data_IF_236387008009
#
_entry.id   IF_236387008009
#
_cell.length_a   1.000
_cell.length_b   1.000
_cell.length_c   1.000
_cell.angle_alpha   90.00
_cell.angle_beta   90.00
_cell.angle_gamma   90.00
#
_symmetry.space_group_name_H-M   'P 1'
#
loop_
_entity.id
_entity.type
_entity.pdbx_description
1 polymer ?
#
# COMPACT_ATOMS: atom_id res chain seq x y z
N UNK A 1 -54.82 -17.17 17.14
CA UNK A 1 -55.57 -16.17 16.27
C UNK A 1 -54.56 -15.34 15.05
N UNK A 2 -53.72 -14.47 15.94
CA UNK A 2 -52.66 -13.88 15.43
C UNK A 2 -51.99 -15.07 13.82
N UNK A 3 -51.25 -16.08 14.06
CA UNK A 3 -50.56 -16.87 13.57
C UNK A 3 -51.57 -17.94 12.40
N UNK A 4 -53.13 -17.80 12.76
CA UNK A 4 -54.32 -18.24 11.75
C UNK A 4 -54.39 -17.45 10.35
N UNK A 5 -55.06 -15.79 10.63
CA UNK A 5 -54.82 -14.95 10.48
C UNK A 5 -53.89 -14.95 9.21
N UNK A 6 -52.64 -14.62 9.48
CA UNK A 6 -51.36 -14.26 8.94
C UNK A 6 -51.76 -15.47 7.58
N UNK A 7 -51.54 -16.94 8.20
CA UNK A 7 -51.65 -17.67 6.92
C UNK A 7 -52.74 -17.69 5.56
N UNK A 8 -53.97 -17.04 5.91
CA UNK A 8 -54.58 -16.99 5.53
C UNK A 8 -55.22 -15.25 4.30
N UNK A 9 -54.11 -14.48 4.89
CA UNK A 9 -54.34 -12.99 4.79
C UNK A 9 -53.47 -12.96 2.93
N UNK A 10 -53.85 -12.45 2.01
CA UNK A 10 -53.01 -11.97 1.08
C UNK A 10 -51.94 -10.88 1.71
N UNK A 11 -50.74 -11.42 1.32
CA UNK A 11 -49.44 -11.03 1.97
C UNK A 11 -49.09 -9.26 1.90
N UNK A 12 -49.87 -8.56 1.06
CA UNK A 12 -50.27 -7.17 0.63
C UNK A 12 -51.41 -6.45 1.84
N UNK A 13 -51.96 -7.55 2.48
CA UNK A 13 -52.79 -6.80 3.73
C UNK A 13 -52.41 -7.45 5.22
N UNK A 14 -51.65 -8.17 4.97
CA UNK A 14 -51.32 -8.61 6.50
C UNK A 14 -50.01 -7.71 7.24
N UNK A 15 -49.50 -6.73 6.68
CA UNK A 15 -48.49 -5.55 7.29
C UNK A 15 -49.33 -5.60 8.08
N UNK A 16 -50.25 -4.83 8.46
CA UNK A 16 -50.53 -3.94 9.68
C UNK A 16 -50.96 -5.29 10.87
N UNK A 17 -51.27 -6.53 10.63
CA UNK A 17 -51.88 -7.39 11.75
C UNK A 17 -50.58 -7.86 11.77
N UNK A 18 -48.85 -7.75 11.29
CA UNK A 18 -47.88 -8.49 11.92
C UNK A 18 -47.40 -7.48 12.52
N UNK A 19 -47.64 -5.82 12.31
CA UNK A 19 -47.15 -5.21 13.71
C UNK A 19 -47.84 -5.20 14.50
N UNK A 20 -49.08 -5.30 14.74
CA UNK A 20 -50.07 -5.48 15.88
C UNK A 20 -49.51 -6.84 16.74
N UNK A 21 -49.31 -8.23 15.77
CA UNK A 21 -48.51 -9.18 16.42
C UNK A 21 -47.57 -9.10 16.92
N UNK A 22 -46.83 -8.38 16.67
CA UNK A 22 -45.32 -7.86 17.08
C UNK A 22 -45.55 -7.09 18.61
N UNK A 23 -46.44 -6.28 18.48
CA UNK A 23 -46.48 -5.31 19.83
C UNK A 23 -47.41 -6.35 20.74
N UNK A 24 -48.19 -7.49 20.48
CA UNK A 24 -48.74 -8.54 21.02
C UNK A 24 -47.55 -9.21 21.74
N UNK A 25 -46.86 -10.10 20.85
CA UNK A 25 -45.66 -10.86 21.33
C UNK A 25 -44.57 -10.24 22.28
N UNK A 26 -44.13 -9.09 21.99
CA UNK A 26 -43.49 -8.17 22.87
C UNK A 26 -44.18 -8.20 24.08
N UNK A 27 -45.41 -7.86 24.58
CA UNK A 27 -45.99 -7.81 25.68
C UNK A 27 -45.91 -9.21 26.23
N UNK A 28 -46.71 -10.04 25.70
CA UNK A 28 -46.76 -11.59 26.36
C UNK A 28 -46.63 -12.19 25.40
N UNK A 29 -45.49 -12.17 24.64
CA UNK A 29 -44.90 -13.91 24.18
C UNK A 29 -43.75 -14.34 25.10
N UNK A 30 -43.42 -15.66 24.72
CA UNK A 30 -41.49 -15.60 25.02
C UNK A 30 -40.71 -14.77 24.14
N UNK A 31 -39.57 -15.15 24.68
CA UNK A 31 -38.63 -14.42 23.82
C UNK A 31 -38.00 -14.83 22.71
N UNK A 32 -38.10 -16.34 22.05
CA UNK A 32 -38.09 -17.02 21.07
C UNK A 32 -39.33 -16.35 20.06
N UNK A 33 -40.62 -16.59 20.50
CA UNK A 33 -41.83 -16.14 19.41
C UNK A 33 -41.46 -14.87 19.34
N UNK A 34 -41.08 -13.95 19.93
CA UNK A 34 -40.69 -12.13 19.35
C UNK A 34 -39.80 -12.32 18.06
N UNK A 35 -38.42 -13.23 18.86
CA UNK A 35 -37.27 -13.39 17.67
C UNK A 35 -38.05 -13.54 16.55
N UNK A 36 -39.09 -15.15 15.96
CA UNK A 36 -39.40 -15.91 15.37
C UNK A 36 -40.56 -14.81 14.41
N UNK A 37 -41.54 -13.87 14.82
CA UNK A 37 -42.16 -12.71 14.56
C UNK A 37 -41.12 -11.45 13.83
N UNK A 38 -40.39 -11.12 14.54
CA UNK A 38 -39.41 -9.98 13.81
C UNK A 38 -38.58 -10.95 12.92
N UNK A 39 -38.04 -11.78 12.71
CA UNK A 39 -37.34 -12.37 11.70
C UNK A 39 -38.19 -12.67 10.79
N UNK A 40 -39.78 -13.33 10.53
CA UNK A 40 -40.66 -13.66 9.82
C UNK A 40 -40.92 -12.18 9.00
N UNK A 41 -41.10 -10.78 9.97
CA UNK A 41 -41.33 -9.62 9.46
C UNK A 41 -40.23 -9.06 8.53
N UNK A 42 -39.06 -8.55 9.16
CA UNK A 42 -38.11 -8.84 8.43
C UNK A 42 -37.56 -9.32 6.57
N UNK A 43 -38.05 -10.74 6.96
CA UNK A 43 -38.09 -11.56 5.15
C UNK A 43 -39.16 -11.52 4.76
N UNK A 44 -40.41 -10.51 5.14
CA UNK A 44 -41.24 -10.12 4.40
C UNK A 44 -40.60 -9.04 3.32
N UNK A 45 -39.90 -7.79 4.45
CA UNK A 45 -39.25 -6.61 4.14
C UNK A 45 -38.06 -6.80 2.68
N UNK A 46 -37.56 -7.81 3.15
CA UNK A 46 -36.39 -8.39 1.90
C UNK A 46 -37.01 -8.58 1.10
N UNK A 47 -37.76 -9.72 1.15
CA UNK A 47 -38.79 -10.14 0.03
C UNK A 47 -39.00 -9.14 -0.93
N UNK A 48 -39.66 -8.03 -0.44
CA UNK A 48 -40.55 -6.72 -1.42
C UNK A 48 -39.38 -5.81 -1.65
N UNK A 49 -38.32 -6.07 -1.43
CA UNK A 49 -37.14 -4.96 -1.47
C UNK A 49 -36.31 -6.16 -2.52
N UNK A 50 -35.97 -7.15 -2.78
CA UNK A 50 -35.16 -7.51 -3.78
C UNK A 50 -36.19 -8.00 -5.16
N UNK A 51 -37.60 -7.67 -4.64
CA UNK A 51 -38.45 -7.96 -5.91
C UNK A 51 -38.62 -7.22 -6.56
N UNK A 52 -38.62 -5.78 -5.83
CA UNK A 52 -38.39 -4.36 -6.15
C UNK A 52 -37.22 -3.86 -7.12
N UNK A 53 -36.04 -3.98 -6.78
CA UNK A 53 -34.73 -3.94 -7.37
C UNK A 53 -34.08 -5.61 -7.19
N UNK A 54 -34.43 -6.43 -8.29
CA UNK A 54 -33.19 -7.68 -8.52
C UNK A 54 -31.58 -7.79 -8.15
N UNK A 55 -30.87 -6.43 -8.50
CA UNK A 55 -29.76 -5.99 -8.15
C UNK A 55 -29.48 -5.22 -6.93
N UNK A 56 -30.05 -4.99 -6.36
CA UNK A 56 -29.50 -4.39 -4.85
C UNK A 56 -29.01 -5.94 -4.14
N UNK A 57 -27.80 -5.51 -4.44
CA UNK A 57 -26.67 -7.16 -3.95
C UNK A 57 -26.39 -6.46 -2.35
N UNK A 58 -26.60 -5.50 -1.40
CA UNK A 58 -26.90 -5.07 -0.22
C UNK A 58 -27.94 -5.62 0.38
N UNK A 59 -28.88 -5.66 -0.38
CA UNK A 59 -30.18 -6.64 -0.01
C UNK A 59 -30.10 -7.48 0.38
N UNK A 60 -29.56 -8.00 -0.52
CA UNK A 60 -29.19 -10.11 -0.67
C UNK A 60 -28.49 -9.92 0.43
N UNK A 61 -27.41 -9.41 1.02
CA UNK A 61 -26.76 -9.93 1.40
C UNK A 61 -27.05 -9.83 2.77
N UNK A 62 -27.49 -8.89 3.18
CA UNK A 62 -28.58 -8.83 4.35
C UNK A 62 -29.78 -9.88 4.93
N UNK A 63 -30.44 -9.93 3.55
CA UNK A 63 -31.19 -11.09 2.89
C UNK A 63 -30.96 -12.34 3.73
N UNK A 64 -29.89 -13.00 2.86
CA UNK A 64 -28.22 -13.90 3.53
C UNK A 64 -28.91 -14.06 4.84
N UNK A 65 -27.80 -12.90 5.57
CA UNK A 65 -27.76 -13.05 7.11
C UNK A 65 -28.91 -13.12 7.79
N UNK A 66 -29.65 -12.60 7.37
CA UNK A 66 -30.77 -13.07 8.27
C UNK A 66 -31.45 -14.03 8.34
N UNK A 67 -31.64 -14.97 7.24
CA UNK A 67 -31.79 -16.70 7.04
C UNK A 67 -30.26 -17.26 7.79
N UNK A 68 -29.37 -17.26 7.86
CA UNK A 68 -28.02 -17.45 8.51
C UNK A 68 -28.24 -17.39 9.78
N UNK A 69 -28.79 -16.11 10.73
CA UNK A 69 -29.12 -16.09 11.74
C UNK A 69 -30.42 -16.79 12.41
N UNK A 70 -31.48 -17.55 11.45
CA UNK A 70 -32.72 -18.35 11.53
C UNK A 70 -32.14 -19.60 11.55
N UNK A 71 -31.12 -20.02 11.37
CA UNK A 71 -30.39 -21.34 11.35
C UNK A 71 -31.19 -22.58 10.05
N UNK A 72 -31.98 -22.33 9.29
CA UNK A 72 -32.63 -23.04 7.89
C UNK A 72 -31.96 -23.09 6.83
N UNK A 73 -30.82 -24.11 6.76
CA UNK A 73 -29.71 -24.28 5.70
C UNK A 73 -30.29 -24.19 4.24
N UNK A 74 -31.86 -25.10 3.83
CA UNK A 74 -32.47 -24.38 2.62
C UNK A 74 -32.82 -23.82 1.88
N UNK A 75 -33.32 -22.56 3.22
CA UNK A 75 -33.62 -21.64 2.77
C UNK A 75 -32.69 -20.58 2.58
N UNK A 76 -31.22 -20.63 3.17
CA UNK A 76 -30.33 -19.83 3.31
C UNK A 76 -29.38 -19.79 1.39
N UNK A 77 -29.67 -21.49 1.47
CA UNK A 77 -29.20 -21.69 -0.09
C UNK A 77 -29.91 -21.45 -1.08
N UNK A 78 -31.24 -21.24 -1.10
CA UNK A 78 -32.67 -20.69 -1.82
C UNK A 78 -32.19 -18.94 -2.03
N UNK A 79 -32.08 -18.26 -0.87
CA UNK A 79 -31.30 -17.39 -1.13
C UNK A 79 -30.20 -16.78 -1.90
N UNK A 80 -29.41 -17.33 -1.15
CA UNK A 80 -27.99 -17.09 -1.95
C UNK A 80 -27.92 -17.52 -3.93
N UNK A 81 -28.51 -18.66 -3.96
CA UNK A 81 -28.83 -19.09 -5.76
C UNK A 81 -29.74 -18.31 -5.65
N UNK A 82 -31.06 -17.22 -5.18
CA UNK A 82 -31.67 -16.44 -5.77
C UNK A 82 -30.59 -15.57 -5.92
N UNK A 83 -29.92 -14.93 -5.23
CA UNK A 83 -28.83 -13.84 -5.18
C UNK A 83 -28.22 -13.74 -6.52
N UNK A 84 -27.82 -15.04 -6.52
CA UNK A 84 -26.29 -15.16 -7.31
C UNK A 84 -26.81 -15.01 -8.83
N UNK A 85 -28.18 -15.53 -9.40
CA UNK A 85 -28.51 -15.48 -10.23
C UNK A 85 -29.15 -14.16 -10.93
N UNK A 86 -29.23 -13.47 -10.24
CA UNK A 86 -29.13 -12.28 -10.79
C UNK A 86 -28.06 -11.35 -10.90
N UNK A 87 -27.37 -11.90 -12.32
CA UNK A 87 -26.02 -11.14 -12.60
C UNK A 87 -25.78 -9.47 -12.92
N UNK A 88 -24.75 -9.07 -12.77
CA UNK A 88 -24.95 -7.86 -13.21
C UNK A 88 -25.09 -7.67 -15.02
N UNK A 89 -26.08 -6.55 -15.55
CA UNK A 89 -25.70 -6.70 -17.33
C UNK A 89 -24.43 -5.94 -17.30
N UNK A 90 -24.20 -4.98 -16.64
CA UNK A 90 -23.13 -3.97 -16.92
C UNK A 90 -21.40 -4.69 -16.75
N UNK A 91 -20.59 -4.43 -17.78
CA UNK A 91 -19.53 -4.67 -17.47
C UNK A 91 -18.20 -3.36 -16.89
N UNK A 92 -18.94 -3.35 -15.93
CA UNK A 92 -18.75 -2.21 -14.85
C UNK A 92 -18.03 -2.97 -13.75
N UNK A 93 -16.89 -2.53 -12.93
CA UNK A 93 -15.78 -3.68 -12.11
C UNK A 93 -16.54 -3.15 -10.43
N UNK A 94 -17.34 -1.92 -10.46
CA UNK A 94 -17.94 -1.35 -9.25
C UNK A 94 -18.59 -2.18 -9.05
N UNK A 95 -19.93 -2.33 -9.79
CA UNK A 95 -21.19 -3.60 -9.51
C UNK A 95 -21.00 -4.46 -9.77
N UNK A 96 -20.09 -4.82 -10.36
CA UNK A 96 -19.19 -6.44 -10.07
C UNK A 96 -18.86 -7.03 -8.48
N UNK A 97 -18.28 -5.43 -8.04
CA UNK A 97 -17.37 -5.57 -6.49
C UNK A 97 -18.42 -6.13 -5.94
N UNK A 98 -19.72 -5.57 -5.74
CA UNK A 98 -20.64 -6.13 -4.68
C UNK A 98 -21.22 -7.11 -5.07
N UNK A 99 -21.74 -7.63 -6.21
CA UNK A 99 -22.05 -9.14 -6.86
C UNK A 99 -20.97 -10.40 -6.06
N UNK A 100 -19.60 -10.08 -6.72
CA UNK A 100 -18.96 -11.18 -6.33
C UNK A 100 -18.95 -11.25 -4.15
N UNK A 101 -19.35 -10.28 -3.58
CA UNK A 101 -19.65 -10.48 -2.14
C UNK A 101 -20.13 -11.71 -1.75
N UNK A 102 -21.09 -11.49 -2.81
CA UNK A 102 -22.15 -12.98 -2.19
C UNK A 102 -22.15 -13.67 -2.24
N UNK A 103 -21.05 -14.50 -3.28
CA UNK A 103 -20.10 -15.49 -4.07
C UNK A 103 -19.62 -15.62 -2.57
N UNK A 104 -18.61 -14.67 -2.66
CA UNK A 104 -17.57 -15.35 -1.60
C UNK A 104 -18.46 -15.46 -0.12
N UNK A 105 -19.71 -14.45 0.50
CA UNK A 105 -19.96 -15.06 1.34
C UNK A 105 -21.03 -16.22 1.27
N UNK A 106 -21.39 -16.69 0.20
CA UNK A 106 -21.95 -18.18 0.17
C UNK A 106 -20.89 -19.09 0.16
N UNK A 107 -20.11 -19.06 -0.46
CA UNK A 107 -18.73 -19.92 -0.73
C UNK A 107 -18.41 -20.50 0.98
N UNK A 108 -18.27 -19.07 2.11
CA UNK A 108 -17.82 -19.02 3.22
C UNK A 108 -18.74 -19.61 4.28
N UNK A 109 -20.11 -19.73 3.85
CA UNK A 109 -21.25 -20.33 4.64
C UNK A 109 -21.04 -21.77 3.81
N UNK A 110 -20.95 -21.81 3.04
CA UNK A 110 -20.79 -23.68 2.97
C UNK A 110 -19.66 -24.23 3.80
N UNK A 111 -18.68 -23.21 3.71
CA UNK A 111 -17.49 -24.17 4.00
C UNK A 111 -17.68 -24.20 5.58
N UNK A 112 -17.64 -22.97 6.44
CA UNK A 112 -18.03 -23.02 7.86
C UNK A 112 -19.06 -23.19 8.50
N UNK A 113 -20.31 -22.60 7.97
CA UNK A 113 -21.04 -23.39 8.82
C UNK A 113 -22.36 -24.86 8.09
N UNK A 114 -22.57 -24.85 6.73
CA UNK A 114 -22.50 -25.80 6.63
C UNK A 114 -21.60 -27.34 6.10
N UNK A 115 -20.47 -26.71 6.62
CA UNK A 115 -19.33 -27.58 6.16
C UNK A 115 -19.29 -28.77 5.04
N UNK A 116 -19.96 -28.24 4.03
CA UNK A 116 -20.33 -28.64 2.78
C UNK A 116 -19.10 -28.65 1.67
N UNK A 117 -17.64 -28.81 1.95
CA UNK A 117 -16.79 -28.95 1.07
C UNK A 117 -16.92 -28.56 -0.37
N UNK A 118 -17.50 -29.74 -0.89
CA UNK A 118 -17.92 -29.73 -2.56
C UNK A 118 -18.64 -28.69 -3.21
N UNK A 119 -19.58 -28.26 -2.10
CA UNK A 119 -20.55 -27.28 -2.43
C UNK A 119 -19.55 -26.10 -2.10
N UNK A 120 -18.91 -25.74 -2.06
CA UNK A 120 -18.23 -24.70 -1.64
C UNK A 120 -16.69 -24.00 -2.71
N UNK A 121 -16.79 -25.62 -2.82
CA UNK A 121 -15.65 -25.52 -4.00
C UNK A 121 -16.66 -25.14 -5.51
N UNK A 122 -17.52 -25.59 -6.01
CA UNK A 122 -18.48 -25.73 -7.29
C UNK A 122 -18.75 -24.03 -6.57
N UNK A 123 -19.15 -23.47 -6.01
CA UNK A 123 -19.29 -21.94 -5.64
C UNK A 123 -18.65 -21.15 -6.08
N UNK A 124 -17.05 -21.24 -5.50
CA UNK A 124 -15.73 -20.52 -5.91
C UNK A 124 -15.56 -20.87 -7.47
N UNK A 125 -15.57 -22.30 -7.98
CA UNK A 125 -15.49 -22.38 -9.46
C UNK A 125 -16.39 -21.71 -10.20
N UNK A 126 -18.22 -21.87 -9.87
CA UNK A 126 -18.86 -20.59 -10.40
C UNK A 126 -18.49 -19.84 -11.05
N UNK A 127 -18.22 -19.06 -9.65
CA UNK A 127 -17.85 -17.24 -9.31
C UNK A 127 -16.46 -17.33 -10.23
N UNK A 128 -15.73 -17.92 -10.44
CA UNK A 128 -14.65 -17.63 -10.85
C UNK A 128 -14.97 -17.50 -12.76
N UNK A 129 -15.79 -18.67 -13.05
CA UNK A 129 -16.28 -18.99 -14.65
C UNK A 129 -17.02 -17.74 -15.26
N UNK A 130 -17.80 -17.32 -14.11
CA UNK A 130 -18.45 -15.93 -14.59
C UNK A 130 -17.91 -14.88 -14.57
N UNK A 131 -17.18 -14.68 -14.20
CA UNK A 131 -16.41 -13.02 -13.91
C UNK A 131 -15.90 -13.07 -15.50
N UNK A 132 -15.66 -11.63 -16.19
CA UNK A 132 -15.21 -11.29 -17.71
C UNK A 132 -13.90 -11.24 -17.50
N UNK A 133 -12.90 -11.87 -17.11
CA UNK A 133 -11.09 -11.89 -17.19
C UNK A 133 -10.76 -11.48 -17.87
N UNK A 134 -11.05 -11.17 -19.12
CA UNK A 134 -10.53 -10.01 -20.18
C UNK A 134 -10.82 -9.25 -20.22
N UNK A 135 -11.67 -8.48 -18.59
CA UNK A 135 -11.97 -7.10 -18.91
C UNK A 135 -11.65 -6.56 -17.93
N UNK A 136 -11.66 -7.29 -16.43
CA UNK A 136 -11.12 -7.17 -14.97
C UNK A 136 -11.32 -8.61 -14.41
N UNK A 137 -10.35 -9.00 -13.21
CA UNK A 137 -10.36 -9.94 -12.60
C UNK A 137 -10.55 -9.43 -11.08
N UNK A 138 -11.45 -10.17 -9.98
CA UNK A 138 -11.08 -9.76 -8.47
C UNK A 138 -9.88 -11.08 -7.80
N UNK A 139 -8.65 -10.31 -7.77
CA UNK A 139 -7.60 -11.55 -6.95
C UNK A 139 -8.10 -11.55 -5.92
N UNK A 140 -8.88 -10.89 -4.98
CA UNK A 140 -9.56 -11.47 -3.58
C UNK A 140 -10.32 -12.84 -3.69
N UNK A 141 -11.01 -12.89 -4.97
CA UNK A 141 -11.96 -14.27 -5.03
C UNK A 141 -10.84 -15.27 -5.17
N UNK A 142 -9.99 -15.09 -6.10
CA UNK A 142 -8.65 -16.18 -6.20
C UNK A 142 -8.17 -16.49 -5.47
N UNK A 143 -7.75 -15.76 -4.58
CA UNK A 143 -6.92 -15.67 -3.08
C UNK A 143 -8.08 -16.71 -1.89
N UNK A 144 -9.09 -15.70 -1.87
CA UNK A 144 -10.26 -17.21 -1.09
C UNK A 144 -10.26 -18.43 -1.21
N UNK A 145 -10.49 -18.30 -2.56
CA UNK A 145 -10.31 -19.81 -3.38
C UNK A 145 -9.12 -20.38 -3.31
N UNK A 146 -8.07 -20.26 -3.10
CA UNK A 146 -6.62 -20.64 -3.35
C UNK A 146 -6.31 -21.27 -2.31
N UNK A 147 -6.95 -19.90 -0.57
CA UNK A 147 -6.70 -20.17 0.90
C UNK A 147 -7.93 -21.32 1.14
N UNK A 148 -9.18 -21.78 0.99
CA UNK A 148 -9.93 -22.36 0.84
C UNK A 148 -9.39 -24.01 0.63
N UNK A 149 -8.40 -23.90 -0.66
CA UNK A 149 -8.16 -25.34 -1.24
C UNK A 149 -6.80 -26.12 -0.18
N UNK A 150 -6.15 -24.81 0.08
CA UNK A 150 -4.97 -25.09 1.36
C UNK A 150 -5.61 -25.47 2.93
N UNK A 151 -6.53 -24.86 3.65
CA UNK A 151 -7.38 -25.41 4.44
C UNK A 151 -8.10 -26.77 4.03
N UNK A 152 -8.36 -27.37 3.12
CA UNK A 152 -8.80 -29.00 3.15
C UNK A 152 -7.69 -29.59 2.45
N UNK A 153 -6.39 -28.87 2.27
CA UNK A 153 -5.02 -29.78 2.61
C UNK A 153 -4.61 -30.10 1.16
N UNK A 154 -5.42 -29.35 -0.09
CA UNK A 154 -5.49 -29.37 -1.59
C UNK A 154 -4.27 -28.61 -2.14
N UNK A 155 -3.16 -28.51 -1.61
CA UNK A 155 -1.94 -27.50 -2.10
C UNK A 155 -2.06 -27.33 -3.33
N UNK A 156 -1.66 -28.88 -4.30
CA UNK A 156 -2.10 -28.41 -5.72
C UNK A 156 -2.78 -27.66 -6.20
N UNK A 157 -4.23 -28.06 -5.89
CA UNK A 157 -5.53 -26.84 -6.47
C UNK A 157 -5.38 -25.82 -6.54
N UNK A 158 -4.76 -25.40 -4.78
CA UNK A 158 -4.11 -23.83 -4.44
C UNK A 158 -3.30 -23.66 -5.48
N UNK A 159 -2.39 -24.36 -5.78
CA UNK A 159 -0.67 -24.13 -6.36
C UNK A 159 -1.81 -23.56 -8.18
N UNK A 160 -2.62 -24.39 -8.18
CA UNK A 160 -3.33 -24.35 -9.90
C UNK A 160 -4.45 -23.08 -9.94
N UNK A 161 -4.96 -22.65 -8.90
CA UNK A 161 -5.74 -21.45 -8.75
C UNK A 161 -5.10 -20.20 -8.84
N UNK A 162 -3.78 -19.75 -7.96
CA UNK A 162 -3.14 -18.64 -8.33
C UNK A 162 -2.11 -18.96 -9.42
N UNK A 163 -1.54 -19.60 -10.07
CA UNK A 163 -1.13 -19.88 -11.20
C UNK A 163 -2.14 -19.49 -12.73
N UNK A 164 -3.09 -20.15 -12.46
CA UNK A 164 -4.13 -19.68 -13.37
C UNK A 164 -4.77 -17.97 -13.49
N UNK A 165 -4.73 -17.54 -12.02
CA UNK A 165 -4.99 -16.24 -11.57
C UNK A 165 -3.72 -15.58 -11.82
N UNK A 166 -2.83 -15.60 -11.94
CA UNK A 166 -1.90 -14.56 -12.78
C UNK A 166 -1.33 -14.90 -14.12
N UNK A 167 -2.12 -15.97 -14.62
CA UNK A 167 -1.99 -16.25 -15.92
C UNK A 167 -2.76 -15.36 -16.82
N UNK A 168 -4.05 -15.44 -15.97
CA UNK A 168 -4.70 -14.56 -16.76
C UNK A 168 -5.04 -13.02 -16.25
N UNK A 169 -4.61 -12.50 -15.28
CA UNK A 169 -4.28 -11.03 -14.50
C UNK A 169 -3.53 -11.04 -13.48
N UNK A 170 -2.38 -10.85 -14.09
CA UNK A 170 -0.75 -10.40 -13.17
C UNK A 170 -1.43 -9.74 -12.17
N UNK A 171 -0.79 -9.21 -10.70
CA UNK A 171 -0.85 -8.39 -10.34
C UNK A 171 -0.11 -8.39 -8.95
N UNK A 172 0.79 -7.23 -8.79
CA UNK A 172 1.87 -7.33 -7.69
C UNK A 172 0.65 -8.00 -6.14
N UNK A 173 -0.86 -7.88 -5.92
CA UNK A 173 -1.49 -9.06 -4.47
C UNK A 173 -1.57 -10.05 -4.67
N UNK A 174 -1.30 -11.02 -6.20
CA UNK A 174 -1.76 -12.35 -6.63
C UNK A 174 -0.37 -12.98 -6.02
N UNK A 175 0.40 -12.51 -6.72
CA UNK A 175 2.49 -12.48 -6.69
C UNK A 175 2.55 -12.80 -5.08
N UNK A 176 2.11 -11.36 -4.38
CA UNK A 176 2.75 -11.52 -2.63
C UNK A 176 2.07 -13.12 -2.48
N UNK A 177 0.23 -13.16 -2.66
CA UNK A 177 -0.11 -14.21 -1.78
C UNK A 177 0.18 -15.54 -2.14
N UNK A 178 0.98 -15.88 -3.31
CA UNK A 178 1.23 -16.94 -3.81
C UNK A 178 3.04 -17.05 -3.40
N UNK A 179 4.05 -16.00 -3.55
CA UNK A 179 4.72 -16.24 -2.75
C UNK A 179 4.83 -17.19 -1.13
N UNK A 180 3.93 -15.94 -0.54
CA UNK A 180 3.35 -16.03 1.45
C UNK A 180 3.55 -17.77 1.15
N UNK A 181 2.57 -18.10 0.23
CA UNK A 181 2.34 -19.73 0.11
C UNK A 181 2.69 -20.64 -0.09
N UNK A 182 4.05 -20.23 -0.86
CA UNK A 182 5.29 -21.52 -1.07
C UNK A 182 6.53 -20.97 0.23
N UNK A 183 6.59 -19.68 0.85
CA UNK A 183 7.63 -19.62 2.04
C UNK A 183 6.99 -20.58 3.34
N UNK A 184 5.43 -20.73 3.59
CA UNK A 184 4.81 -21.46 4.24
C UNK A 184 4.95 -22.56 4.19
N UNK A 185 5.15 -23.39 2.88
CA UNK A 185 5.56 -24.76 2.48
C UNK A 185 6.87 -24.65 2.44
N UNK A 186 7.71 -23.66 3.09
CA UNK A 186 8.87 -24.12 2.37
C UNK A 186 9.53 -24.28 1.15
N UNK A 187 8.86 -24.21 0.23
CA UNK A 187 9.45 -24.24 -1.31
C UNK A 187 10.29 -23.62 -1.94
N UNK A 188 11.63 -22.77 -1.25
CA UNK A 188 12.18 -22.04 -1.73
C UNK A 188 12.46 -21.86 -2.90
N UNK A 189 12.71 -22.73 -4.06
CA UNK A 189 13.38 -22.61 -5.24
C UNK A 189 11.80 -22.21 -5.99
N UNK A 190 10.27 -22.87 -5.65
CA UNK A 190 9.48 -22.02 -6.17
C UNK A 190 9.21 -20.73 -5.54
N UNK A 191 9.53 -20.12 -4.77
CA UNK A 191 9.07 -19.06 -4.00
C UNK A 191 10.48 -18.11 -5.34
N UNK A 192 12.16 -18.37 -5.23
CA UNK A 192 12.54 -18.03 -6.02
C UNK A 192 12.21 -17.71 -7.66
N UNK A 193 11.46 -18.55 -8.37
CA UNK A 193 10.98 -18.61 -9.18
C UNK A 193 9.92 -17.37 -9.35
N UNK A 194 8.85 -17.92 -8.53
CA UNK A 194 7.48 -16.28 -8.04
C UNK A 194 8.27 -15.17 -8.35
N UNK A 195 9.42 -14.89 -7.40
CA UNK A 195 10.01 -13.38 -7.07
C UNK A 195 10.95 -13.16 -9.05
N UNK A 196 11.27 -13.83 -9.28
CA UNK A 196 12.07 -13.60 -10.50
C UNK A 196 10.60 -12.87 -11.76
N UNK A 197 9.56 -13.92 -11.74
CA UNK A 197 8.48 -13.68 -12.53
C UNK A 197 7.54 -12.17 -12.32
N UNK A 198 8.14 -11.93 -10.60
CA UNK A 198 7.08 -11.18 -10.31
C UNK A 198 8.05 -9.88 -10.82
N UNK A 199 9.60 -9.73 -10.80
CA UNK A 199 10.31 -8.48 -11.26
C UNK A 199 9.90 -8.51 -12.71
N UNK A 200 9.99 -9.18 -13.92
CA UNK A 200 9.70 -9.63 -15.71
C UNK A 200 8.17 -8.76 -15.29
N UNK A 201 6.95 -9.01 -14.81
CA UNK A 201 5.76 -8.09 -14.60
C UNK A 201 5.97 -7.09 -14.09
N UNK A 202 6.50 -6.75 -13.06
CA UNK A 202 6.73 -4.82 -12.55
C UNK A 202 8.09 -4.85 -12.31
N UNK A 203 9.14 -4.41 -13.32
CA UNK A 203 10.50 -4.31 -12.55
C UNK A 203 10.81 -3.39 -11.83
N UNK A 204 9.88 -2.07 -12.45
CA UNK A 204 9.89 -0.73 -11.37
C UNK A 204 9.66 -1.04 -10.19
N UNK A 205 8.80 -1.78 -9.41
CA UNK A 205 8.62 -1.93 -8.17
C UNK A 205 9.81 -2.48 -6.76
N UNK A 206 10.30 -1.30 -6.66
CA UNK A 206 11.51 -1.45 -5.73
C UNK A 206 11.21 -2.19 -4.15
N UNK A 207 9.66 -2.41 -3.73
CA UNK A 207 8.79 -3.25 -2.59
C UNK A 207 9.57 -4.85 -2.88
N UNK A 208 9.34 -5.19 -4.37
CA UNK A 208 9.52 -6.51 -4.40
C UNK A 208 10.80 -6.84 -4.74
N UNK A 209 12.15 -5.78 -5.60
CA UNK A 209 13.01 -6.65 -5.04
C UNK A 209 13.90 -6.30 -3.59
N UNK A 210 13.75 -5.66 -3.06
CA UNK A 210 13.63 -5.69 -1.40
C UNK A 210 13.24 -6.74 -0.95
N UNK A 211 12.24 -7.03 -0.99
CA UNK A 211 11.84 -8.29 -0.36
C UNK A 211 12.26 -9.49 -0.59
N UNK A 212 12.79 -10.05 -2.02
CA UNK A 212 13.76 -11.11 -2.85
C UNK A 212 14.93 -10.88 -2.39
N UNK A 213 15.58 -9.26 -2.39
CA UNK A 213 16.82 -9.72 -1.63
C UNK A 213 17.10 -9.82 -0.18
N UNK A 214 16.04 -9.42 0.58
CA UNK A 214 15.33 -10.56 2.14
C UNK A 214 15.26 -11.14 2.40
N UNK A 215 14.68 -12.27 1.55
CA UNK A 215 14.65 -13.19 1.45
C UNK A 215 15.75 -14.33 1.25
N UNK A 216 16.81 -14.16 0.20
CA UNK A 216 18.38 -14.78 0.11
C UNK A 216 18.83 -14.13 1.30
N UNK A 217 18.87 -12.91 1.78
CA UNK A 217 19.83 -12.54 2.84
C UNK A 217 19.10 -14.08 3.95
N UNK A 218 17.95 -14.30 4.30
CA UNK A 218 17.12 -14.62 5.54
C UNK A 218 17.98 -16.16 5.14
N UNK A 219 17.47 -16.52 4.32
CA UNK A 219 18.60 -17.75 3.84
C UNK A 219 19.78 -18.20 3.63
N UNK A 220 20.69 -17.17 4.57
CA UNK A 220 22.31 -16.81 4.66
C UNK A 220 22.87 -16.69 3.32
N UNK A 221 22.08 -16.54 2.02
CA UNK A 221 22.78 -16.64 0.41
C UNK A 221 22.72 -14.84 0.30
N UNK A 222 23.93 -14.63 0.91
CA UNK A 222 24.30 -12.83 1.09
C UNK A 222 25.19 -12.61 -0.24
N UNK A 223 25.61 -13.50 -1.29
CA UNK A 223 26.16 -13.17 -2.35
C UNK A 223 24.88 -12.98 -3.30
N UNK A 224 24.07 -14.46 -3.07
CA UNK A 224 22.65 -13.73 -4.27
C UNK A 224 21.90 -12.28 -3.90
N UNK A 225 21.75 -12.68 -2.22
CA UNK A 225 21.43 -10.83 -1.74
C UNK A 225 21.73 -9.85 -2.82
N UNK A 226 22.99 -9.79 -2.82
CA UNK A 226 23.67 -8.63 -3.26
C UNK A 226 23.54 -8.75 -4.96
N UNK A 227 23.40 -9.55 -4.97
CA UNK A 227 23.22 -9.63 -6.84
C UNK A 227 21.91 -9.41 -7.33
N UNK A 228 21.13 -10.08 -6.79
CA UNK A 228 19.49 -9.02 -6.50
C UNK A 228 19.43 -7.56 -6.37
N UNK A 229 20.15 -6.82 -5.40
CA UNK A 229 19.90 -5.47 -5.17
C UNK A 229 21.18 -4.80 -6.49
N UNK A 230 22.09 -5.40 -6.53
CA UNK A 230 23.00 -4.84 -7.64
C UNK A 230 22.14 -4.62 -8.77
N UNK A 231 21.39 -6.44 -9.77
CA UNK A 231 20.88 -5.84 -10.42
C UNK A 231 19.35 -4.58 -10.41
N UNK A 232 19.06 -4.20 -9.20
CA UNK A 232 17.82 -3.19 -9.43
C UNK A 232 18.21 -1.81 -9.05
N UNK A 233 19.26 -1.88 -8.25
CA UNK A 233 19.96 -0.33 -8.64
C UNK A 233 20.18 -0.06 -10.21
N UNK A 234 20.43 -0.79 -11.21
CA UNK A 234 20.35 -0.99 -12.64
C UNK A 234 19.60 -0.48 -13.28
N UNK A 235 18.36 -0.85 -12.87
CA UNK A 235 17.39 -0.69 -13.49
C UNK A 235 16.74 0.95 -13.94
N UNK A 236 16.71 1.04 -15.16
CA UNK A 236 16.48 2.45 -15.49
C UNK A 236 15.07 3.30 -14.93
N UNK A 237 14.22 2.89 -14.40
CA UNK A 237 13.31 3.62 -13.99
C UNK A 237 12.76 2.73 -12.89
N UNK A 238 12.11 3.23 -11.74
CA UNK A 238 12.26 2.86 -10.35
C UNK A 238 11.23 3.51 -9.20
N UNK A 239 9.97 3.22 -8.64
CA UNK A 239 8.96 3.33 -8.11
C UNK A 239 9.30 4.81 -7.11
N UNK A 240 10.48 3.79 -6.45
CA UNK A 240 10.93 4.79 -4.79
C UNK A 240 12.16 3.99 -4.92
N UNK A 241 13.19 4.46 -5.53
CA UNK A 241 14.55 4.48 -5.67
C UNK A 241 15.29 4.77 -3.96
N UNK A 242 14.40 5.50 -3.14
CA UNK A 242 15.19 5.66 -1.80
C UNK A 242 15.04 4.71 -1.14
N UNK A 243 14.11 3.77 -1.13
CA UNK A 243 13.79 2.59 -0.23
C UNK A 243 14.67 1.65 -1.03
N UNK A 244 14.54 1.39 -2.00
CA UNK A 244 16.10 0.04 -2.66
C UNK A 244 17.35 0.74 -2.14
N UNK A 245 17.88 2.02 -2.20
CA UNK A 245 19.21 1.97 -2.22
C UNK A 245 19.32 1.96 -0.18
N UNK A 246 18.24 2.68 0.53
CA UNK A 246 18.45 2.48 1.90
C UNK A 246 18.58 0.82 2.29
N UNK A 247 17.70 0.23 1.62
CA UNK A 247 17.36 -1.30 2.08
C UNK A 247 18.85 -1.74 2.00
N UNK A 248 19.62 -1.36 0.63
CA UNK A 248 20.77 -2.14 0.55
C UNK A 248 22.11 -1.77 0.92
N UNK A 249 22.03 -0.68 0.96
CA UNK A 249 22.79 0.54 2.51
C UNK A 249 22.79 -0.66 3.62
N UNK A 250 21.49 -0.87 3.82
CA UNK A 250 21.47 -1.42 5.12
C UNK A 250 21.79 -2.80 5.42
N UNK A 251 21.66 -3.83 4.38
CA UNK A 251 21.95 -4.92 4.26
C UNK A 251 23.92 -5.26 4.47
N UNK A 252 24.33 -4.36 3.48
CA UNK A 252 26.26 -4.35 3.48
C UNK A 252 26.54 -3.97 4.85
N UNK A 253 26.04 -2.46 5.62
CA UNK A 253 26.19 -2.48 6.71
C UNK A 253 26.16 -3.97 7.83
N UNK A 254 24.76 -4.39 7.91
CA UNK A 254 24.51 -5.46 8.89
C UNK A 254 25.54 -6.74 8.53
N UNK A 255 25.71 -6.79 7.53
CA UNK A 255 27.01 -7.46 6.79
C UNK A 255 28.47 -6.70 7.60
N UNK A 256 28.68 -5.91 7.70
CA UNK A 256 29.91 -5.14 8.41
C UNK A 256 30.65 -4.75 6.86
N UNK A 257 30.14 -4.84 5.39
CA UNK A 257 31.50 -4.32 4.84
C UNK A 257 31.22 -2.84 4.45
N UNK A 258 31.98 -1.83 5.25
CA UNK A 258 32.27 -0.81 5.11
C UNK A 258 32.31 -0.12 4.21
N UNK A 259 33.40 -0.61 3.56
CA UNK A 259 34.45 -0.19 2.40
C UNK A 259 32.93 -0.21 0.90
N UNK A 260 32.10 -1.06 1.22
CA UNK A 260 30.91 -1.26 -0.05
C UNK A 260 30.44 0.01 0.32
N UNK A 261 29.35 -0.03 1.55
CA UNK A 261 28.98 0.84 2.08
C UNK A 261 29.42 2.31 1.76
N UNK A 262 30.39 2.86 1.51
CA UNK A 262 31.23 4.08 1.09
C UNK A 262 30.87 4.43 -0.19
N UNK A 263 31.09 3.02 -1.16
CA UNK A 263 31.07 2.88 -2.83
C UNK A 263 29.78 3.02 -3.04
N UNK A 264 28.45 2.90 -2.57
CA UNK A 264 27.45 2.88 -2.41
C UNK A 264 26.93 4.23 -2.10
N UNK A 265 27.20 4.60 -1.34
CA UNK A 265 27.10 6.05 -0.93
C UNK A 265 27.40 7.63 -1.93
N UNK A 266 28.80 7.10 -2.44
CA UNK A 266 29.65 7.38 -3.61
C UNK A 266 28.69 7.37 -5.12
N UNK A 267 28.08 6.19 -4.86
CA UNK A 267 26.99 5.84 -6.29
C UNK A 267 25.90 6.78 -6.06
N UNK A 268 25.08 6.65 -5.24
CA UNK A 268 23.53 7.48 -4.64
C UNK A 268 24.18 8.84 -4.60
N UNK A 269 25.25 9.73 -4.72
CA UNK A 269 25.76 10.93 -4.27
C UNK A 269 25.74 11.62 -6.20
N UNK A 270 25.96 10.82 -6.61
CA UNK A 270 26.20 10.58 -8.17
C UNK A 270 24.76 10.85 -8.74
N UNK A 271 23.85 10.23 -8.36
CA UNK A 271 22.63 10.13 -9.41
C UNK A 271 21.85 10.97 -8.28
N UNK A 272 21.97 11.50 -6.81
CA UNK A 272 21.06 12.61 -5.52
C UNK A 272 22.14 13.16 -5.22
N UNK A 273 21.70 14.74 -5.25
CA UNK A 273 22.34 15.49 -4.33
C UNK A 273 21.79 16.01 -2.78
N UNK A 274 20.22 14.73 -2.68
CA UNK A 274 19.46 15.09 -1.60
C UNK A 274 20.03 14.90 -0.11
N UNK A 275 19.95 16.05 0.40
CA UNK A 275 19.97 16.30 1.79
C UNK A 275 20.51 14.95 2.75
N UNK A 276 18.96 14.33 2.72
CA UNK A 276 18.82 13.38 4.07
C UNK A 276 20.62 12.16 3.46
N UNK A 277 20.63 11.84 2.17
CA UNK A 277 21.42 11.07 1.81
C UNK A 277 23.15 11.41 2.67
N UNK A 278 23.09 13.11 2.12
CA UNK A 278 24.41 13.47 3.09
C UNK A 278 24.60 12.99 4.70
N UNK A 279 23.58 13.47 4.97
CA UNK A 279 23.19 13.56 7.04
C UNK A 279 23.63 11.88 6.66
N UNK A 280 23.08 10.97 6.23
CA UNK A 280 23.18 9.49 6.77
C UNK A 280 24.61 9.11 6.35
N UNK A 281 25.42 9.67 5.35
CA UNK A 281 26.72 9.26 4.86
C UNK A 281 27.63 9.53 6.28
N UNK A 282 27.67 10.86 6.61
CA UNK A 282 28.35 11.74 7.31
C UNK A 282 28.14 10.82 8.99
N UNK A 283 26.52 10.32 9.27
CA UNK A 283 26.11 9.47 10.84
C UNK A 283 27.00 8.29 10.54
N UNK A 284 27.05 7.28 8.92
CA UNK A 284 27.38 6.46 9.01
C UNK A 284 29.32 6.09 9.76
N UNK A 285 29.88 7.30 8.96
CA UNK A 285 31.25 8.15 8.51
C UNK A 285 31.51 8.38 10.07
N UNK A 286 30.85 8.79 11.12
CA UNK A 286 30.70 9.31 12.28
C UNK A 286 31.00 7.67 13.35
N UNK A 287 30.03 6.58 13.08
CA UNK A 287 29.90 5.68 13.37
C UNK A 287 31.13 4.52 13.12
N UNK A 288 31.77 4.55 12.23
CA UNK A 288 32.88 3.89 12.01
C UNK A 288 34.44 4.83 12.05
N UNK A 289 34.13 5.92 11.88
CA UNK A 289 35.97 6.44 11.67
C UNK A 289 35.48 7.83 12.65
N UNK A 290 34.71 8.19 12.97
CA UNK A 290 34.57 9.09 13.86
C UNK A 290 34.47 10.83 13.28
N UNK A 291 34.27 11.93 14.23
CA UNK A 291 34.53 12.80 13.77
C UNK A 291 34.80 13.69 12.91
N UNK A 292 36.28 13.47 12.54
CA UNK A 292 36.67 13.85 11.60
C UNK A 292 36.72 13.48 10.08
N UNK A 293 36.13 12.25 9.91
CA UNK A 293 35.65 11.92 8.75
C UNK A 293 33.76 12.10 8.55
N UNK A 294 33.25 12.43 9.38
CA UNK A 294 32.36 13.06 9.59
C UNK A 294 32.15 14.18 8.84
N UNK A 295 33.04 15.28 9.41
CA UNK A 295 33.35 16.36 9.11
C UNK A 295 33.44 16.41 7.67
N UNK A 296 34.11 16.26 7.47
CA UNK A 296 34.82 15.62 5.89
C UNK A 296 33.68 15.64 4.96
N UNK A 297 32.77 14.59 5.56
CA UNK A 297 31.38 14.63 4.53
C UNK A 297 30.38 15.94 4.70
N UNK A 298 30.41 16.25 5.36
CA UNK A 298 29.53 17.83 6.09
C UNK A 298 30.00 18.73 5.00
N UNK A 299 31.26 18.96 5.40
CA UNK A 299 32.15 20.12 4.21
C UNK A 299 32.00 20.07 2.47
N UNK A 300 31.71 18.52 2.27
CA UNK A 300 31.29 17.61 0.87
C UNK A 300 30.34 18.18 0.46
N UNK A 301 28.94 17.73 1.48
CA UNK A 301 27.70 18.21 0.85
C UNK A 301 27.41 19.64 1.38
N UNK A 302 28.58 20.28 2.17
CA UNK A 302 27.82 22.18 2.02
C UNK A 302 28.37 22.43 0.66
N UNK A 303 29.77 21.99 -0.09
CA UNK A 303 30.27 22.39 -1.23
C UNK A 303 29.26 22.43 -2.25
N UNK A 304 28.81 20.52 -2.21
CA UNK A 304 27.94 20.34 -3.49
C UNK A 304 26.27 21.66 -3.15
N UNK A 305 25.83 21.04 -2.42
CA UNK A 305 24.47 21.96 -2.13
C UNK A 305 24.96 23.38 -2.28
N UNK A 306 25.55 24.37 -1.87
CA UNK A 306 26.16 25.04 -2.65
C UNK A 306 26.01 25.70 -3.55
N UNK A 307 26.81 24.97 -4.52
CA UNK A 307 26.80 24.75 -6.29
C UNK A 307 25.67 24.47 -6.90
N UNK A 308 24.93 24.07 -6.41
CA UNK A 308 23.59 23.41 -7.31
C UNK A 308 22.94 24.55 -6.61
N UNK A 309 22.62 25.70 -5.35
CA UNK A 309 21.84 26.25 -5.01
C UNK A 309 20.99 26.07 -4.03
N UNK A 310 20.80 25.08 -3.68
CA UNK A 310 19.79 24.08 -2.35
C UNK A 310 19.85 25.09 -1.16
N UNK A 311 19.57 26.34 -0.95
CA UNK A 311 19.98 27.00 0.26
C UNK A 311 19.07 26.22 1.43
N UNK A 312 17.80 25.63 1.24
CA UNK A 312 17.30 25.29 2.38
C UNK A 312 17.34 23.57 2.73
N UNK A 313 17.70 22.93 1.88
CA UNK A 313 18.67 21.82 2.00
C UNK A 313 20.16 21.76 2.46
N UNK A 314 21.04 23.09 2.49
CA UNK A 314 22.18 23.58 2.73
C UNK A 314 21.66 23.84 4.32
N UNK A 315 21.11 24.62 4.45
CA UNK A 315 20.38 24.70 5.69
C UNK A 315 20.38 23.86 6.70
N UNK A 316 19.31 22.50 6.40
CA UNK A 316 19.24 21.46 7.22
C UNK A 316 20.34 20.44 7.00
N UNK A 317 21.65 20.31 6.11
CA UNK A 317 22.72 19.84 6.24
C UNK A 317 23.39 20.98 7.28
N UNK A 318 23.83 22.01 7.44
CA UNK A 318 24.34 22.68 8.50
C UNK A 318 24.05 22.80 10.20
N UNK A 319 22.23 22.29 10.34
CA UNK A 319 21.91 22.04 11.16
C UNK A 319 21.77 20.80 11.84
N UNK A 320 21.88 19.33 10.95
CA UNK A 320 22.67 18.56 11.13
C UNK A 320 24.06 17.99 11.77
N UNK A 321 24.89 19.01 11.55
CA UNK A 321 26.24 19.00 11.65
C UNK A 321 26.36 19.96 13.09
N UNK A 322 26.00 21.10 13.16
CA UNK A 322 25.44 21.55 14.56
C UNK A 322 25.27 20.82 15.53
N UNK A 323 24.14 19.65 15.15
CA UNK A 323 23.80 18.65 16.41
C UNK A 323 24.77 17.86 16.36
N UNK A 324 25.87 17.25 15.34
CA UNK A 324 27.01 16.65 15.77
C UNK A 324 28.17 16.55 16.74
N UNK A 325 28.46 18.17 16.18
CA UNK A 325 29.46 18.94 17.11
C UNK A 325 28.72 19.41 18.22
N UNK A 326 27.66 19.30 18.58
CA UNK A 326 27.19 19.84 19.83
C UNK A 326 27.56 18.42 20.80
N UNK A 327 28.32 17.72 21.28
CA UNK A 327 28.84 16.53 21.74
C UNK A 327 30.01 16.57 22.17
N UNK A 328 30.83 17.89 22.13
CA UNK A 328 32.60 17.79 22.20
C UNK A 328 32.74 18.21 21.06
N UNK A 329 32.22 18.89 19.88
CA UNK A 329 32.96 19.23 18.79
C UNK A 329 33.41 20.82 18.91
N UNK A 330 33.95 21.49 17.37
CA UNK A 330 33.98 22.78 17.24
C UNK A 330 32.45 23.43 16.83
N UNK A 331 31.99 23.78 17.25
CA UNK A 331 30.04 24.15 17.22
C UNK A 331 30.40 25.48 16.18
N UNK A 332 31.75 26.44 16.39
CA UNK A 332 31.74 27.90 15.94
C UNK A 332 32.30 27.65 15.04
N UNK A 333 32.69 26.71 14.03
CA UNK A 333 33.30 26.93 12.94
C UNK A 333 31.86 26.61 12.06
N UNK A 334 31.05 25.65 11.96
CA UNK A 334 29.83 25.44 11.91
C UNK A 334 28.70 26.63 12.22
N UNK A 335 29.08 27.13 13.24
CA UNK A 335 28.06 28.58 13.37
C UNK A 335 28.36 29.18 12.57
N UNK A 336 29.70 29.95 12.19
CA UNK A 336 30.28 30.86 11.17
C UNK A 336 29.63 30.31 9.85
N UNK A 337 29.31 29.31 9.27
CA UNK A 337 29.22 28.76 7.99
C UNK A 337 27.02 28.99 8.38
N UNK A 338 26.49 29.32 8.91
CA UNK A 338 25.06 29.29 9.77
C UNK A 338 24.75 30.64 8.44
N UNK A 339 23.12 30.43 7.66
CA UNK A 339 22.51 31.45 7.27
C UNK A 339 21.63 32.26 8.29
N UNK A 340 21.78 33.61 7.92
CA UNK A 340 20.77 34.75 8.42
C UNK A 340 19.67 34.79 7.65
N UNK A 341 18.69 34.47 8.35
CA UNK A 341 16.77 34.50 7.90
C UNK A 341 16.61 35.64 7.60
N UNK A 342 16.20 36.61 6.33
CA UNK A 342 15.56 37.54 5.66
C UNK A 342 14.41 37.65 4.91
N UNK A 343 13.70 38.39 5.42
CA UNK A 343 12.31 38.38 4.30
C UNK A 343 12.39 39.32 3.37
N UNK A 344 11.82 38.66 2.43
CA UNK A 344 12.11 39.10 0.93
C UNK A 344 10.29 39.47 0.55
N UNK A 345 10.19 40.00 -0.40
CA UNK A 345 9.20 40.21 -1.05
C UNK A 345 9.01 39.85 -2.36
N UNK A 346 8.65 38.98 -3.33
CA UNK A 346 8.53 38.53 -4.41
C UNK A 346 6.66 39.30 -4.59
N UNK A 347 6.57 39.71 -6.09
CA UNK A 347 5.71 40.22 -6.96
C UNK A 347 5.24 38.72 -7.25
N UNK A 348 3.62 38.54 -7.30
CA UNK A 348 3.10 37.11 -8.02
C UNK A 348 2.48 37.85 -9.08
N UNK A 349 2.58 36.44 -10.62
CA UNK A 349 2.06 36.50 -11.98
C UNK A 349 0.57 37.48 -11.72
N UNK A 350 -0.40 37.62 -10.43
CA UNK A 350 -1.56 37.78 -10.34
C UNK A 350 -1.60 39.52 -10.06
N UNK A 351 -0.22 40.03 -9.52
CA UNK A 351 -0.06 40.98 -8.81
C UNK A 351 0.08 41.53 -7.61
N UNK A 352 -0.02 40.42 -6.72
CA UNK A 352 -0.11 40.17 -5.50
C UNK A 352 1.37 40.31 -4.61
N UNK A 353 1.71 40.80 -3.76
CA UNK A 353 2.52 40.71 -3.09
C UNK A 353 2.57 39.48 -2.18
N UNK A 354 3.24 39.25 -2.31
CA UNK A 354 4.29 37.29 -1.04
C UNK A 354 5.03 37.76 -0.30
N UNK A 355 5.01 37.67 0.97
CA UNK A 355 6.20 37.44 1.70
C UNK A 355 7.18 35.93 2.49
N UNK A 356 8.45 35.97 1.77
CA UNK A 356 9.01 34.99 2.01
C UNK A 356 10.13 35.00 2.29
N UNK A 357 10.31 33.82 3.35
CA UNK A 357 11.68 33.69 3.80
C UNK A 357 13.08 33.56 2.92
N UNK A 358 13.71 34.00 3.04
CA UNK A 358 14.89 33.68 2.40
C UNK A 358 16.39 33.61 2.89
N UNK A 359 17.22 32.48 2.56
CA UNK A 359 18.43 32.47 3.73
C UNK A 359 19.55 33.12 3.16
N UNK A 360 19.73 33.93 3.77
CA UNK A 360 21.49 34.20 3.42
C UNK A 360 22.49 33.54 3.81
N UNK A 361 23.77 33.48 3.26
CA UNK A 361 24.99 32.28 3.68
C UNK A 361 26.40 33.55 3.62
N UNK A 362 26.95 33.34 5.13
CA UNK A 362 28.27 34.22 4.61
C UNK A 362 28.76 34.21 3.31
N UNK A 363 29.16 33.52 2.72
CA UNK A 363 29.71 32.91 1.62
C UNK A 363 29.10 34.10 0.07
N UNK A 364 27.97 34.05 0.28
CA UNK A 364 27.29 35.15 -0.80
C UNK A 364 27.21 36.00 -0.82
N UNK A 365 27.41 36.63 0.61
CA UNK A 365 27.86 37.96 1.03
C UNK A 365 29.54 39.05 0.41
N UNK A 366 30.42 38.02 0.44
CA UNK A 366 31.58 37.78 -0.19
C UNK A 366 31.97 37.52 -1.17
N UNK A 367 30.87 36.79 -2.32
CA UNK A 367 31.16 36.64 -3.77
C UNK A 367 30.44 38.50 -4.19
N UNK A 368 29.43 38.90 -3.64
CA UNK A 368 28.85 39.83 -3.90
C UNK A 368 29.72 41.11 -3.78
N UNK A 369 30.55 41.35 -2.65
CA UNK A 369 31.34 42.46 -2.30
C UNK A 369 32.33 42.41 -3.33
N UNK A 370 32.85 41.32 -4.11
CA UNK A 370 33.94 41.06 -4.67
C UNK A 370 33.52 41.51 -5.98
N UNK A 371 32.11 41.45 -6.36
CA UNK A 371 31.54 41.72 -8.10
C UNK A 371 31.21 43.09 -7.71
N UNK A 372 30.55 43.57 -6.81
CA UNK A 372 30.74 45.17 -6.63
C UNK A 372 32.19 45.57 -6.30
N UNK A 373 33.08 45.51 -6.27
CA UNK A 373 34.36 45.63 -6.14
C UNK A 373 35.04 46.18 -7.28
N UNK A 374 34.43 44.75 -8.25
CA UNK A 374 35.11 44.18 -9.53
C UNK A 374 34.51 45.55 -10.78
N UNK A 375 32.98 45.52 -10.12
CA UNK A 375 32.46 46.43 -11.58
C UNK A 375 32.35 47.81 -10.88
N UNK A 376 32.76 48.49 -9.69
CA UNK A 376 33.35 49.72 -9.20
C UNK A 376 35.08 49.89 -10.20
N UNK A 377 35.96 48.77 -9.90
CA UNK A 377 37.43 49.25 -10.25
C UNK A 377 36.65 49.37 -11.89
N UNK A 378 36.18 48.47 -12.85
CA UNK A 378 35.90 48.85 -13.84
C UNK A 378 35.27 50.13 -14.61
N UNK A 379 34.26 50.22 -13.97
CA UNK A 379 33.37 51.70 -13.69
C UNK A 379 34.65 53.08 -13.63
N UNK A 380 35.71 52.60 -12.81
CA UNK A 380 36.73 53.91 -12.22
C UNK A 380 37.50 53.80 -13.43
N UNK A 381 38.08 52.71 -14.23
CA UNK A 381 38.95 52.27 -15.19
C UNK A 381 38.24 53.32 -16.82
N UNK A 382 37.41 52.81 -16.90
CA UNK A 382 36.37 53.56 -17.72
C UNK A 382 36.49 55.37 -17.83
N UNK A 383 36.44 55.94 -16.56
CA UNK A 383 35.80 56.88 -16.51
C UNK A 383 37.36 57.71 -16.53
N UNK A 384 38.79 56.99 -16.66
CA UNK A 384 39.72 57.42 -16.89
C UNK A 384 40.50 57.43 -18.03
N UNK A 385 39.67 56.79 -19.13
CA UNK A 385 40.11 56.21 -20.56
C UNK A 385 39.19 57.40 -21.83
N UNK A 386 38.33 58.10 -20.77
CA UNK A 386 38.34 59.67 -21.40
C UNK A 386 39.19 61.24 -20.68
#
# INVERSE_FOLDING_TARGET
IYKYALQRLPRAQSQSLYNQYTVFEKQFGDTNEVEEVVVRKRRMQYEAMVKRDPRDYDAWIDFAKLEESAGDRDRIRDVYERAVAEHPTTAEKDVWRRYIYIWLFYALYEETQARDVDRARQVYGAALDLIPHERFTFGKLWHQYAWFEIRQGNVDKARRALGQALGRCPKNSLFRSYINLELELREFDRVRTLYTKHIEFNPANCATWVEFARFESALGEGTRARAVYELAVEQPTLDMPEILWKAYIDFELELGHTDRVRSLYERLLKLTDHVKVWISRAQFELDTQGQEAARSVFEEGDGRLRDVGRKEERLALLEAWRSMESDGGDIESVERRMPTRVRRRRVLDDGSMEEYFDYVFPDDTQGSRFKLLAKAHMWKQTQHSE
#
